data_IF_900707409133
#
_entry.id   IF_900707409133
#
_cell.length_a   1.000
_cell.length_b   1.000
_cell.length_c   1.000
_cell.angle_alpha   90.00
_cell.angle_beta   90.00
_cell.angle_gamma   90.00
#
_symmetry.space_group_name_H-M   'P 1'
#
loop_
_entity.id
_entity.type
_entity.pdbx_description
1 polymer ?
#
# COMPACT_ATOMS: atom_id res chain seq x y z
N UNK A 1 -9.23 1.54 -25.93
CA UNK A 1 -9.61 2.75 -24.81
C UNK A 1 -9.96 2.03 -24.05
N UNK A 2 -8.95 1.47 -22.25
CA UNK A 2 -10.05 1.75 -21.51
C UNK A 2 -9.92 2.43 -20.62
N UNK A 3 -10.77 3.10 -19.79
CA UNK A 3 -11.51 3.66 -19.23
C UNK A 3 -10.70 3.65 -17.31
N UNK A 4 -9.77 4.66 -16.70
CA UNK A 4 -9.28 4.13 -15.43
C UNK A 4 -11.33 4.27 -15.07
N UNK A 5 -10.95 2.93 -14.10
CA UNK A 5 -11.98 3.01 -13.44
C UNK A 5 -12.16 4.16 -12.31
N UNK A 6 -13.69 4.00 -12.53
CA UNK A 6 -13.68 5.03 -11.29
C UNK A 6 -14.16 4.26 -10.22
N UNK A 7 -13.24 4.53 -9.16
CA UNK A 7 -13.40 4.45 -7.56
C UNK A 7 -14.95 4.22 -7.55
N UNK A 8 -15.18 3.05 -7.15
CA UNK A 8 -16.64 3.35 -6.41
C UNK A 8 -17.24 4.22 -5.28
N UNK A 9 -18.13 5.05 -5.48
CA UNK A 9 -18.91 5.91 -4.14
C UNK A 9 -18.18 5.53 -2.91
N UNK A 10 -17.81 5.89 -1.89
CA UNK A 10 -17.97 4.97 -0.51
C UNK A 10 -16.42 4.76 0.58
N UNK A 11 -15.22 4.97 -0.09
CA UNK A 11 -13.99 4.41 0.60
C UNK A 11 -13.41 5.80 0.80
N UNK A 12 -13.56 6.46 1.70
CA UNK A 12 -12.55 7.98 2.04
C UNK A 12 -11.13 7.42 2.56
N UNK A 13 -10.74 5.96 2.59
CA UNK A 13 -9.53 5.67 2.70
C UNK A 13 -9.20 4.52 2.06
N UNK A 14 -8.19 4.60 1.38
CA UNK A 14 -7.24 3.68 0.23
C UNK A 14 -5.88 3.03 1.02
N UNK A 15 -6.14 2.02 1.29
CA UNK A 15 -5.37 0.88 2.24
C UNK A 15 -4.92 0.09 0.80
N UNK A 16 -3.13 0.56 0.60
CA UNK A 16 -2.44 -0.52 0.03
C UNK A 16 -0.99 -0.87 0.37
N UNK A 17 -1.01 -2.37 0.09
CA UNK A 17 -0.14 -3.19 0.51
C UNK A 17 1.05 -3.55 -0.82
N UNK A 18 2.20 -3.50 -0.16
CA UNK A 18 3.27 -3.43 -1.38
C UNK A 18 4.54 -4.68 -0.53
N UNK A 19 4.52 -5.86 -0.88
CA UNK A 19 5.54 -6.70 -0.66
C UNK A 19 6.44 -6.59 -1.15
N UNK A 20 7.88 -6.24 -0.36
CA UNK A 20 9.20 -6.16 -1.43
C UNK A 20 10.19 -7.89 -0.44
N UNK A 21 10.77 -8.61 -1.49
CA UNK A 21 11.11 -9.79 -1.13
C UNK A 21 12.21 -9.39 -2.30
N UNK A 22 13.43 -9.04 -1.16
CA UNK A 22 14.83 -9.22 -1.60
C UNK A 22 15.13 -11.13 -0.87
N UNK A 23 16.38 -11.39 -1.46
CA UNK A 23 17.07 -12.71 -1.17
C UNK A 23 17.09 -13.29 0.48
N UNK A 24 17.20 -11.76 1.29
CA UNK A 24 17.71 -11.75 2.66
C UNK A 24 16.65 -10.35 3.17
N UNK A 25 15.70 -9.94 2.87
CA UNK A 25 14.84 -8.88 3.52
C UNK A 25 13.42 -8.91 2.99
N UNK A 26 12.70 -10.20 3.66
CA UNK A 26 10.95 -9.75 3.57
C UNK A 26 10.94 -8.41 4.34
N UNK A 27 9.94 -7.96 3.29
CA UNK A 27 9.53 -5.90 3.60
C UNK A 27 8.37 -6.33 2.95
N UNK A 28 7.26 -5.63 4.00
CA UNK A 28 5.84 -5.51 3.67
C UNK A 28 5.74 -3.91 4.26
N UNK A 29 5.30 -3.06 2.71
CA UNK A 29 4.70 -1.78 3.24
C UNK A 29 3.42 -1.37 2.55
N UNK A 30 2.60 -1.01 3.88
CA UNK A 30 1.45 -0.73 3.79
C UNK A 30 1.37 1.09 3.67
N UNK A 31 0.32 1.48 2.61
CA UNK A 31 0.33 2.83 2.19
C UNK A 31 -1.03 3.05 2.64
N UNK A 32 -1.54 4.56 3.24
CA UNK A 32 -3.13 4.36 3.83
C UNK A 32 -3.03 5.77 2.97
N UNK A 33 -3.69 6.16 2.12
CA UNK A 33 -3.97 7.49 1.32
C UNK A 33 -5.45 7.70 1.38
N UNK A 34 -5.87 9.04 1.48
CA UNK A 34 -7.40 9.63 1.35
C UNK A 34 -7.70 10.42 0.01
N UNK A 35 -8.39 10.47 -0.54
CA UNK A 35 -8.49 11.00 -1.64
C UNK A 35 -7.36 11.61 -2.77
N UNK A 36 -6.49 10.41 -2.58
CA UNK A 36 -5.59 10.56 -3.50
C UNK A 36 -4.21 11.58 -2.68
N UNK A 37 -4.45 11.88 -1.66
CA UNK A 37 -3.19 12.44 -0.48
C UNK A 37 -2.98 11.11 0.26
N UNK A 38 -1.95 10.71 0.49
CA UNK A 38 -0.89 10.61 1.09
C UNK A 38 -1.40 10.76 2.81
N UNK A 39 -1.59 9.78 3.46
CA UNK A 39 -1.69 10.24 4.82
C UNK A 39 -0.58 9.41 5.67
N UNK A 40 -0.30 8.65 5.49
CA UNK A 40 1.15 7.65 6.70
C UNK A 40 1.52 5.77 5.61
N UNK A 41 2.70 5.73 6.00
CA UNK A 41 3.20 4.05 5.75
C UNK A 41 3.64 3.37 6.82
N UNK A 42 3.40 2.24 6.85
CA UNK A 42 3.90 1.35 7.63
C UNK A 42 4.64 0.53 7.27
N UNK A 43 5.73 -0.01 7.86
CA UNK A 43 7.16 -1.01 6.96
C UNK A 43 6.88 -2.07 8.41
N UNK A 44 6.56 -2.98 7.78
CA UNK A 44 7.04 -4.35 8.46
C UNK A 44 8.72 -4.89 7.76
N UNK A 45 9.85 -4.85 8.59
CA UNK A 45 10.65 -6.09 7.95
C UNK A 45 10.95 -6.90 9.20
N UNK A 46 10.73 -8.43 8.46
CA UNK A 46 11.04 -9.40 8.73
C UNK A 46 12.76 -9.62 9.53
N UNK A 47 13.17 -9.07 10.55
CA UNK A 47 14.59 -9.67 10.83
C UNK A 47 14.60 -10.78 11.49
N UNK A 48 15.63 -11.81 11.17
CA UNK A 48 15.80 -13.27 11.76
C UNK A 48 17.00 -12.81 12.38
N UNK A 49 16.62 -12.92 13.96
CA UNK A 49 17.17 -13.15 15.00
C UNK A 49 17.64 -14.07 15.97
#
# INVERSE_FOLDING_TARGET
ISSPASAPPGYDILISTVPHQEEDKQEITVKVSRDGHHLFELTTIKADW
#
